data_IF_587908959200
#
_entry.id   IF_587908959200
#
_cell.length_a   1.000
_cell.length_b   1.000
_cell.length_c   1.000
_cell.angle_alpha   90.00
_cell.angle_beta   90.00
_cell.angle_gamma   90.00
#
_symmetry.space_group_name_H-M   'P 1'
#
loop_
_entity.id
_entity.type
_entity.pdbx_description
1 polymer ?
#
# COMPACT_ATOMS: atom_id res chain seq x y z
N UNK A 1 6.16 38.21 17.97
CA UNK A 1 6.26 36.58 18.53
C UNK A 1 6.48 35.41 17.68
N UNK A 2 7.60 34.70 17.06
CA UNK A 2 7.64 34.10 16.64
C UNK A 2 6.90 32.47 16.32
N UNK A 3 6.16 32.81 15.39
CA UNK A 3 5.06 30.91 15.96
C UNK A 3 5.63 29.85 15.79
N UNK A 4 5.23 29.13 17.08
CA UNK A 4 5.87 27.83 17.54
C UNK A 4 5.47 27.03 16.26
N UNK A 5 6.40 26.90 15.04
CA UNK A 5 6.02 25.82 14.24
C UNK A 5 5.93 23.52 14.86
N UNK A 6 4.57 24.02 15.59
CA UNK A 6 4.09 22.97 15.96
C UNK A 6 3.87 21.97 15.01
N UNK A 7 5.00 20.85 14.76
CA UNK A 7 5.27 19.57 13.87
C UNK A 7 3.87 18.81 14.08
N UNK A 8 3.06 19.03 13.69
CA UNK A 8 1.42 18.17 13.86
C UNK A 8 1.97 16.74 13.05
N UNK A 9 2.93 15.86 13.56
CA UNK A 9 3.11 14.27 12.85
C UNK A 9 1.99 13.55 13.37
N UNK A 10 0.79 13.71 12.88
CA UNK A 10 -0.58 12.99 13.32
C UNK A 10 -0.08 11.91 11.68
N UNK A 11 -0.14 10.32 12.32
CA UNK A 11 -0.63 9.07 11.30
C UNK A 11 -1.29 9.31 10.16
N UNK A 12 -1.04 9.34 9.06
CA UNK A 12 -2.81 9.11 8.25
C UNK A 12 -2.52 8.11 7.39
N UNK A 13 -3.36 7.52 7.68
CA UNK A 13 -3.74 6.11 6.80
C UNK A 13 -3.82 6.79 5.30
N UNK A 14 -2.61 5.96 4.12
CA UNK A 14 -3.02 5.37 3.24
C UNK A 14 -3.28 3.95 2.45
N UNK A 15 -4.38 3.93 2.30
CA UNK A 15 -4.61 2.65 1.62
C UNK A 15 -3.85 2.64 0.33
N UNK A 16 -3.19 1.62 -0.02
CA UNK A 16 -2.73 1.22 -1.47
C UNK A 16 -3.80 -0.10 -2.05
N UNK A 17 -4.07 -0.05 -3.51
CA UNK A 17 -4.99 -1.38 -3.84
C UNK A 17 -3.44 -1.45 -5.09
N UNK A 18 -3.07 -2.71 -5.13
CA UNK A 18 -2.74 -3.00 -6.56
C UNK A 18 -3.98 -4.18 -7.46
N UNK A 19 -4.16 -4.01 -8.89
CA UNK A 19 -5.38 -4.75 -9.54
C UNK A 19 -4.80 -4.91 -10.92
N UNK A 20 -4.91 -6.05 -10.90
CA UNK A 20 -4.60 -6.39 -12.96
C UNK A 20 -4.18 -7.81 -12.86
N UNK A 21 -3.65 -8.27 -13.74
CA UNK A 21 -3.19 -10.09 -14.38
C UNK A 21 -2.28 -10.42 -12.57
N UNK A 22 -2.93 -11.39 -12.62
CA UNK A 22 -2.40 -12.04 -11.32
C UNK A 22 -0.56 -12.28 -11.18
N UNK A 23 0.06 -12.29 -12.54
CA UNK A 23 1.49 -12.48 -12.53
C UNK A 23 1.85 -10.66 -12.24
N UNK A 24 1.10 -9.98 -12.52
CA UNK A 24 1.53 -8.88 -12.67
C UNK A 24 1.58 -8.14 -11.11
N UNK A 25 0.74 -8.46 -10.36
CA UNK A 25 -0.02 -8.10 -8.98
C UNK A 25 1.30 -9.18 -8.23
N UNK A 26 1.42 -9.85 -8.27
CA UNK A 26 2.33 -10.93 -7.63
C UNK A 26 4.01 -10.09 -7.67
N UNK A 27 4.08 -9.90 -9.01
CA UNK A 27 5.34 -9.51 -9.02
C UNK A 27 5.48 -7.63 -8.30
N UNK A 28 4.69 -7.00 -8.74
CA UNK A 28 4.25 -5.85 -7.53
C UNK A 28 4.61 -6.37 -6.54
N UNK A 29 3.76 -7.05 -5.60
CA UNK A 29 4.00 -7.16 -3.91
C UNK A 29 5.73 -7.90 -3.84
N UNK A 30 6.38 -8.76 -4.90
CA UNK A 30 7.66 -9.15 -4.43
C UNK A 30 8.76 -7.78 -4.76
N UNK A 31 8.44 -7.06 -5.18
CA UNK A 31 9.26 -6.04 -5.94
C UNK A 31 8.68 -4.70 -4.49
N UNK A 32 7.97 -4.20 -4.43
CA UNK A 32 8.09 -3.95 -3.35
C UNK A 32 8.08 -4.37 -1.91
N UNK A 33 8.56 -5.77 -1.69
CA UNK A 33 9.00 -6.37 -0.29
C UNK A 33 10.04 -6.03 -0.97
N UNK A 34 11.02 -6.52 -2.01
CA UNK A 34 12.47 -6.62 -2.15
C UNK A 34 13.06 -5.10 -1.67
N UNK A 35 12.18 -4.24 -2.04
CA UNK A 35 12.82 -2.68 -2.04
C UNK A 35 12.68 -2.21 -0.34
N UNK A 36 12.36 -3.46 0.38
CA UNK A 36 11.65 -2.67 1.93
C UNK A 36 10.86 -2.13 2.26
N UNK A 37 10.00 -2.13 0.95
CA UNK A 37 8.28 -0.62 1.39
C UNK A 37 7.48 -2.09 1.99
N UNK A 38 7.18 -2.76 1.66
CA UNK A 38 6.17 -3.71 2.77
C UNK A 38 6.02 -4.83 2.82
N UNK A 39 5.96 -5.66 3.82
CA UNK A 39 5.97 -7.08 4.11
C UNK A 39 4.86 -8.03 2.87
N UNK A 40 4.88 -9.50 2.70
CA UNK A 40 4.07 -9.49 1.72
C UNK A 40 2.82 -10.08 2.84
N UNK A 41 2.72 -10.25 4.06
CA UNK A 41 2.07 -10.16 5.31
C UNK A 41 0.94 -9.06 5.27
N UNK A 42 1.60 -7.74 4.81
CA UNK A 42 0.75 -6.69 5.40
C UNK A 42 -0.30 -6.65 4.21
N UNK A 43 -0.30 -7.62 2.80
CA UNK A 43 -1.75 -7.42 1.58
C UNK A 43 -2.46 -8.09 2.32
N UNK A 44 -3.68 -7.64 1.78
CA UNK A 44 -4.90 -9.04 1.82
C UNK A 44 -4.36 -10.09 1.12
N UNK A 45 -5.66 -10.99 0.85
CA UNK A 45 -5.40 -12.59 0.18
C UNK A 45 -6.00 -11.62 -1.23
N UNK A 46 -5.45 -12.21 -2.38
CA UNK A 46 -6.02 -12.11 -3.86
C UNK A 46 -7.27 -12.22 -4.11
N UNK A 47 -8.25 -11.40 -4.23
CA UNK A 47 -9.34 -11.34 -4.58
C UNK A 47 -9.78 -11.04 -6.49
N UNK A 48 -10.73 -12.51 -6.50
CA UNK A 48 -10.83 -12.04 -8.33
C UNK A 48 -11.55 -10.87 -8.14
N UNK A 49 -12.19 -9.95 -9.38
CA UNK A 49 -12.53 -9.06 -9.86
C UNK A 49 -13.54 -9.38 -10.55
N UNK A 50 -14.27 -8.54 -11.09
CA UNK A 50 -15.30 -8.51 -12.53
C UNK A 50 -15.09 -8.93 -13.55
N UNK A 51 -13.13 -8.71 -13.81
CA UNK A 51 -12.81 -8.76 -15.05
C UNK A 51 -12.00 -10.23 -14.83
N UNK A 52 -12.27 -11.48 -16.27
CA UNK A 52 -11.82 -12.77 -15.84
C UNK A 52 -10.15 -12.29 -15.94
N UNK A 53 -9.59 -13.11 -15.08
CA UNK A 53 -8.10 -13.25 -14.98
C UNK A 53 -7.38 -11.80 -14.23
N UNK A 54 -8.34 -11.06 -13.84
CA UNK A 54 -7.80 -10.05 -12.89
C UNK A 54 -7.80 -10.43 -11.24
N UNK A 55 -7.13 -9.68 -11.04
CA UNK A 55 -6.94 -10.11 -9.00
C UNK A 55 -7.16 -8.55 -8.64
N UNK A 56 -7.19 -8.35 -7.48
CA UNK A 56 -7.26 -7.15 -6.65
C UNK A 56 -6.56 -7.46 -5.35
N UNK A 57 -5.61 -6.80 -4.31
CA UNK A 57 -5.33 -6.52 -3.25
C UNK A 57 -4.74 -5.44 -2.61
N UNK A 58 -4.93 -5.38 -1.39
CA UNK A 58 -5.03 -3.91 -0.68
C UNK A 58 -3.90 -4.00 0.62
N UNK A 59 -3.46 -3.16 0.94
CA UNK A 59 -2.90 -2.56 2.12
C UNK A 59 -2.90 -1.29 2.39
N UNK A 60 -3.09 -1.42 4.20
CA UNK A 60 -2.88 0.10 4.56
C UNK A 60 -2.06 0.45 5.43
N UNK A 61 -1.58 1.62 5.18
CA UNK A 61 0.05 2.21 5.70
C UNK A 61 -0.32 3.53 6.69
N UNK A 62 0.44 3.74 7.74
CA UNK A 62 -0.01 4.98 8.51
C UNK A 62 1.84 5.55 8.49
N UNK A 63 1.28 6.93 7.29
CA UNK A 63 2.38 7.63 6.93
C UNK A 63 2.72 8.99 8.11
N UNK A 64 4.02 9.34 8.26
CA UNK A 64 4.28 10.50 9.06
C UNK A 64 4.15 11.53 8.08
N UNK A 65 2.71 12.40 7.81
CA UNK A 65 3.28 13.41 6.80
C UNK A 65 3.21 14.72 7.68
N UNK A 66 4.37 15.07 6.74
CA UNK A 66 4.28 16.74 7.13
C UNK A 66 3.49 17.82 7.82
#
# INVERSE_FOLDING_TARGET
MPEEFTRNFKKQPAQQTLKGSREAVIYSMQMLYSLGYAEIAEWTPLEPTDVPGEVITTMTKYWLLP
#
